data_IF_891607961994
#
_entry.id   IF_891607961994
#
_cell.length_a   1.000
_cell.length_b   1.000
_cell.length_c   1.000
_cell.angle_alpha   90.00
_cell.angle_beta   90.00
_cell.angle_gamma   90.00
#
_symmetry.space_group_name_H-M   'P 1'
#
loop_
_entity.id
_entity.type
_entity.pdbx_description
1 polymer ?
#
# COMPACT_ATOMS: atom_id res chain seq x y z
N UNK A 1 22.03 -11.05 -29.05
CA UNK A 1 21.85 -10.90 -27.89
C UNK A 1 20.39 -10.89 -27.42
N UNK A 2 19.33 -11.88 -27.34
CA UNK A 2 17.96 -11.83 -27.29
C UNK A 2 17.67 -12.00 -25.72
N UNK A 3 17.14 -10.64 -25.43
CA UNK A 3 16.35 -10.34 -24.07
C UNK A 3 14.90 -10.98 -23.76
N UNK A 4 15.52 -12.12 -22.90
CA UNK A 4 14.18 -12.90 -22.82
C UNK A 4 13.48 -11.96 -21.76
N UNK A 5 12.26 -11.59 -22.32
CA UNK A 5 11.07 -10.69 -21.47
C UNK A 5 10.52 -11.96 -20.76
N UNK A 6 10.36 -11.97 -19.36
CA UNK A 6 10.15 -13.17 -18.48
C UNK A 6 8.45 -12.25 -18.14
N UNK A 7 7.81 -12.90 -19.08
CA UNK A 7 6.46 -12.59 -18.67
C UNK A 7 5.92 -13.05 -17.48
N UNK A 8 5.68 -12.38 -16.19
CA UNK A 8 5.23 -12.77 -15.12
C UNK A 8 3.74 -12.28 -15.43
N UNK A 9 3.11 -13.32 -15.05
CA UNK A 9 1.13 -13.08 -15.34
C UNK A 9 0.95 -12.60 -13.68
N UNK A 10 0.77 -11.69 -13.94
CA UNK A 10 -0.66 -10.68 -13.17
C UNK A 10 -2.36 -11.78 -12.48
N UNK A 11 -2.08 -12.50 -11.66
CA UNK A 11 -3.28 -13.81 -11.43
C UNK A 11 -4.39 -12.51 -11.04
N UNK A 12 -5.97 -11.81 -11.21
CA UNK A 12 -6.87 -11.43 -10.74
C UNK A 12 -7.71 -12.19 -10.45
N UNK A 13 -7.56 -13.12 -8.69
CA UNK A 13 -8.58 -13.32 -8.44
C UNK A 13 -9.43 -12.76 -7.56
N UNK A 14 -10.55 -13.39 -8.24
CA UNK A 14 -12.05 -12.51 -7.56
C UNK A 14 -12.60 -13.49 -6.87
N UNK A 15 -13.24 -13.69 -5.48
CA UNK A 15 -14.16 -14.20 -4.45
C UNK A 15 -13.54 -14.27 -3.36
N UNK A 16 -14.16 -14.29 -1.95
CA UNK A 16 -15.60 -14.27 -1.99
C UNK A 16 -15.87 -14.18 0.20
N UNK A 17 -16.76 -14.26 0.53
CA UNK A 17 -18.02 -14.14 1.52
C UNK A 17 -17.51 -14.00 3.04
N UNK A 18 -17.20 -12.60 4.08
CA UNK A 18 -17.12 -12.60 5.72
C UNK A 18 -17.90 -13.76 6.24
N UNK A 19 -17.20 -14.56 6.87
CA UNK A 19 -17.77 -15.11 8.05
C UNK A 19 -17.48 -13.94 9.60
N UNK A 20 -18.52 -13.72 9.92
CA UNK A 20 -18.54 -12.76 11.25
C UNK A 20 -18.72 -14.20 12.38
N UNK A 21 -17.30 -13.80 12.90
CA UNK A 21 -17.89 -14.32 14.60
C UNK A 21 -17.55 -13.44 16.13
N UNK A 22 -18.89 -13.49 16.64
CA UNK A 22 -18.92 -12.63 17.77
C UNK A 22 -18.27 -12.76 18.79
N UNK A 23 -17.30 -11.90 19.62
CA UNK A 23 -16.86 -12.20 21.10
C UNK A 23 -17.73 -11.21 21.74
N UNK A 24 -18.27 -11.77 22.94
CA UNK A 24 -18.77 -11.62 24.14
C UNK A 24 -18.00 -10.82 25.12
N UNK A 25 -18.94 -10.00 25.89
CA UNK A 25 -18.31 -8.40 26.65
C UNK A 25 -17.45 -8.76 28.17
N UNK A 26 -16.56 -8.20 28.39
CA UNK A 26 -16.22 -8.69 30.41
C UNK A 26 -14.70 -7.67 29.92
N UNK A 27 -14.81 -6.44 30.80
CA UNK A 27 -13.90 -5.89 31.86
C UNK A 27 -12.73 -5.74 32.14
N UNK A 28 -12.49 -3.90 32.19
CA UNK A 28 -11.65 -3.20 32.78
C UNK A 28 -10.83 -2.26 31.64
N UNK A 29 -10.43 -1.08 32.07
CA UNK A 29 -10.10 0.05 31.85
C UNK A 29 -8.53 -0.33 31.49
N UNK A 30 -8.20 -0.29 29.95
CA UNK A 30 -6.91 -0.19 29.67
C UNK A 30 -7.36 1.13 28.23
N UNK A 31 -6.52 1.90 28.23
CA UNK A 31 -6.49 3.15 27.17
C UNK A 31 -6.08 1.88 25.58
N UNK A 32 -7.49 1.23 25.20
CA UNK A 32 -7.57 0.59 24.29
C UNK A 32 -7.56 1.64 23.19
N UNK A 33 -6.27 1.89 22.46
CA UNK A 33 -6.07 2.98 21.63
C UNK A 33 -7.23 1.45 20.55
N UNK A 34 -8.03 2.37 20.22
CA UNK A 34 -9.28 1.39 19.46
C UNK A 34 -8.58 0.75 18.09
N UNK A 35 -8.44 -0.51 18.19
CA UNK A 35 -7.94 -0.94 16.68
C UNK A 35 -8.73 -0.89 15.45
N UNK A 36 -9.83 -0.80 15.91
CA UNK A 36 -10.94 0.45 14.44
C UNK A 36 -10.52 1.22 14.31
N UNK A 37 -9.93 2.11 14.93
CA UNK A 37 -9.99 3.49 14.47
C UNK A 37 -8.52 3.86 13.40
N UNK A 38 -7.35 3.41 13.68
CA UNK A 38 -6.24 3.14 13.36
C UNK A 38 -6.42 2.34 11.84
N UNK A 39 -7.11 1.44 12.11
CA UNK A 39 -7.25 0.26 10.60
C UNK A 39 -8.40 1.27 9.37
N UNK A 40 -9.24 1.94 10.20
CA UNK A 40 -10.55 2.85 9.69
C UNK A 40 -9.54 4.32 8.87
N UNK A 41 -8.85 4.95 9.91
CA UNK A 41 -8.09 5.50 9.41
C UNK A 41 -6.91 5.14 7.89
N UNK A 42 -6.21 4.17 8.55
CA UNK A 42 -5.72 3.10 6.96
C UNK A 42 -6.55 3.02 5.76
N UNK A 43 -7.19 2.62 5.92
CA UNK A 43 -8.25 1.85 4.98
C UNK A 43 -8.76 3.42 4.07
N UNK A 44 -9.26 4.24 4.63
CA UNK A 44 -9.77 5.57 3.94
C UNK A 44 -8.76 6.57 3.29
N UNK A 45 -7.63 6.33 3.96
CA UNK A 45 -6.37 6.81 3.17
C UNK A 45 -5.65 6.13 2.56
N UNK A 46 -6.08 5.14 2.05
CA UNK A 46 -5.79 4.12 0.99
C UNK A 46 -6.48 4.10 -0.46
N UNK A 47 -8.27 4.08 0.08
CA UNK A 47 -8.94 4.59 -0.83
C UNK A 47 -8.88 5.94 -1.32
N UNK A 48 -8.37 7.47 -0.48
CA UNK A 48 -8.54 8.05 -1.20
C UNK A 48 -7.19 8.46 -2.10
N UNK A 49 -6.23 7.38 -1.64
CA UNK A 49 -5.41 7.57 -2.66
C UNK A 49 -5.68 6.78 -4.10
N UNK A 50 -5.95 5.38 -4.05
CA UNK A 50 -7.02 5.29 -4.77
C UNK A 50 -7.79 6.00 -5.91
N UNK A 51 -8.75 6.70 -5.06
CA UNK A 51 -9.91 7.67 -5.41
C UNK A 51 -8.98 8.79 -6.26
N UNK A 52 -7.77 9.38 -5.98
CA UNK A 52 -7.11 9.79 -6.94
C UNK A 52 -6.17 9.94 -7.97
N UNK A 53 -5.90 8.66 -8.37
CA UNK A 53 -5.25 8.08 -8.92
C UNK A 53 -6.30 7.89 -10.62
N UNK A 54 -6.66 9.10 -10.87
CA UNK A 54 -7.41 9.61 -11.70
C UNK A 54 -6.61 9.13 -13.29
N UNK A 55 -7.44 8.24 -13.98
CA UNK A 55 -6.82 7.73 -15.31
C UNK A 55 -6.05 6.46 -15.65
N UNK A 56 -5.83 6.15 -13.95
CA UNK A 56 -5.21 4.67 -14.11
C UNK A 56 -6.48 3.39 -13.55
N UNK A 57 -5.97 2.04 -13.76
CA UNK A 57 -6.42 1.28 -12.88
C UNK A 57 -6.14 1.49 -11.69
N UNK A 58 -6.53 1.08 -10.72
CA UNK A 58 -6.23 1.16 -8.63
C UNK A 58 -6.73 0.25 -8.49
N UNK A 59 -6.15 -0.47 -7.52
CA UNK A 59 -6.74 -2.23 -6.78
C UNK A 59 -6.69 -1.50 -5.21
N UNK A 60 -7.33 -2.12 -4.46
CA UNK A 60 -7.15 -1.28 -2.76
C UNK A 60 -6.95 -3.06 -2.29
N UNK A 61 -6.27 -3.23 -0.79
CA UNK A 61 -6.16 -3.88 -0.18
C UNK A 61 -7.22 -3.95 0.79
N UNK A 62 -7.67 -3.29 0.85
CA UNK A 62 -8.73 -2.39 1.87
C UNK A 62 -9.25 -3.49 3.11
N UNK A 63 -9.51 -3.22 4.55
CA UNK A 63 -10.10 -4.35 5.96
C UNK A 63 -9.60 -5.54 5.68
N UNK A 64 -8.20 -5.97 4.89
CA UNK A 64 -8.25 -7.50 4.52
C UNK A 64 -8.46 -8.33 3.56
N UNK A 65 -8.98 -7.30 2.84
CA UNK A 65 -9.61 -7.95 1.38
C UNK A 65 -8.32 -7.90 0.37
N UNK A 66 -7.65 -8.65 -0.12
CA UNK A 66 -6.53 -9.54 -1.28
C UNK A 66 -7.59 -9.04 -2.19
N UNK A 67 -7.83 -7.78 -3.13
CA UNK A 67 -8.49 -7.32 -4.43
C UNK A 67 -7.33 -8.22 -5.37
N UNK A 68 -5.73 -7.74 -4.85
CA UNK A 68 -4.42 -7.90 -5.93
C UNK A 68 -3.29 -8.30 -5.00
N UNK A 69 -2.61 -9.40 -5.45
CA UNK A 69 -1.47 -9.95 -4.77
C UNK A 69 -0.58 -9.49 -5.97
N UNK A 70 0.72 -9.15 -5.61
CA UNK A 70 2.13 -9.30 -6.34
C UNK A 70 2.80 -10.79 -6.18
N UNK A 71 2.74 -11.40 -7.29
CA UNK A 71 3.72 -12.32 -7.01
C UNK A 71 4.99 -12.67 -8.19
N UNK A 72 5.70 -13.52 -7.86
CA UNK A 72 7.19 -13.81 -8.28
C UNK A 72 7.66 -14.57 -7.98
N UNK A 73 9.37 -14.08 -8.32
CA UNK A 73 10.45 -15.14 -7.44
C UNK A 73 10.63 -14.89 -5.87
N UNK A 74 9.27 -13.80 -5.39
CA UNK A 74 9.52 -13.79 -3.88
C UNK A 74 8.46 -14.79 -3.27
N UNK A 75 8.09 -13.98 -1.96
CA UNK A 75 7.28 -14.59 -1.51
C UNK A 75 5.50 -13.54 -1.45
N UNK A 76 4.80 -14.01 -2.14
CA UNK A 76 3.46 -13.37 -1.79
C UNK A 76 3.28 -12.22 -1.33
N UNK A 77 3.07 -11.21 -1.90
CA UNK A 77 2.67 -9.67 -1.17
C UNK A 77 1.52 -9.01 -1.72
N UNK A 78 0.79 -8.49 -0.63
CA UNK A 78 -0.28 -7.59 -0.76
C UNK A 78 -0.50 -6.32 -0.65
N UNK A 79 -0.11 -5.16 -1.47
CA UNK A 79 -0.16 -4.02 -0.74
C UNK A 79 -1.19 -3.44 -0.67
N UNK A 80 -1.28 -2.50 -0.15
CA UNK A 80 -2.49 -1.53 0.65
C UNK A 80 -3.39 -0.85 -0.73
N UNK A 81 -2.23 -0.45 -1.87
CA UNK A 81 -2.84 -0.02 -3.07
C UNK A 81 -2.23 -0.09 -4.20
N UNK A 82 -2.41 -0.88 -5.04
CA UNK A 82 -1.90 -1.14 -6.67
C UNK A 82 -2.65 -0.15 -7.77
N UNK A 83 -1.44 0.19 -8.51
CA UNK A 83 -1.96 1.66 -9.91
C UNK A 83 -1.15 0.83 -10.91
N UNK A 84 -2.73 0.88 -11.71
CA UNK A 84 -1.05 -0.15 -12.80
C UNK A 84 -1.96 0.81 -14.13
N UNK A 85 -1.35 0.79 -15.31
CA UNK A 85 -1.35 1.58 -16.66
C UNK A 85 -2.94 0.93 -16.70
N UNK A 86 -3.79 1.21 -17.46
CA UNK A 86 -5.12 0.71 -17.62
C UNK A 86 -5.12 -0.19 -19.02
N UNK A 87 -4.21 -0.11 -19.70
CA UNK A 87 -4.47 -0.76 -20.77
C UNK A 87 -3.45 -1.70 -20.94
N UNK A 88 -2.28 -1.78 -20.37
CA UNK A 88 -1.03 -2.52 -20.35
C UNK A 88 -1.14 -3.58 -19.51
N UNK A 89 -1.75 -3.01 -18.16
CA UNK A 89 -2.06 -3.40 -16.79
C UNK A 89 -0.36 -3.38 -16.18
N UNK A 90 0.54 -3.11 -16.65
CA UNK A 90 1.62 -2.80 -15.56
C UNK A 90 1.35 -2.26 -14.64
N UNK A 91 2.38 -2.46 -13.99
CA UNK A 91 2.40 -2.17 -12.03
C UNK A 91 2.94 -0.57 -12.70
N UNK A 92 2.73 0.53 -12.33
CA UNK A 92 3.42 1.53 -12.65
C UNK A 92 3.51 2.12 -10.88
N UNK A 93 2.50 2.12 -9.95
CA UNK A 93 3.21 2.90 -8.71
C UNK A 93 2.31 1.44 -7.77
N UNK A 94 3.12 1.16 -6.36
CA UNK A 94 2.72 0.40 -5.39
C UNK A 94 2.65 1.11 -4.11
N UNK A 95 1.88 1.17 -2.67
CA UNK A 95 1.78 1.78 -2.30
C UNK A 95 1.46 1.32 -0.52
N UNK A 96 2.11 1.43 0.06
CA UNK A 96 1.91 1.41 2.07
C UNK A 96 1.42 2.14 2.17
N UNK A 97 0.72 2.28 3.14
CA UNK A 97 -0.14 3.22 3.93
C UNK A 97 0.41 2.81 5.83
N UNK A 98 0.50 3.64 6.43
CA UNK A 98 1.46 3.28 7.43
C UNK A 98 0.50 4.44 8.61
N UNK A 99 0.29 3.88 9.69
CA UNK A 99 0.30 5.10 11.01
C UNK A 99 1.30 5.35 11.95
N UNK A 100 1.49 6.19 13.00
CA UNK A 100 2.56 5.66 13.53
C UNK A 100 3.06 5.18 14.40
N UNK A 101 2.21 4.05 14.96
CA UNK A 101 2.20 3.16 15.76
C UNK A 101 3.04 2.01 15.01
N UNK A 102 2.35 1.37 13.70
CA UNK A 102 2.71 0.27 12.64
C UNK A 102 4.16 0.87 11.93
N UNK A 103 5.01 2.08 12.69
CA UNK A 103 6.48 1.73 12.08
C UNK A 103 7.40 1.45 13.04
N UNK A 104 7.15 -0.22 12.78
CA UNK A 104 8.61 -0.51 13.42
C UNK A 104 9.40 -2.10 12.62
N UNK A 105 10.74 -2.18 13.43
CA UNK A 105 11.05 -3.27 12.55
C UNK A 105 10.68 -4.21 11.53
N UNK A 106 9.63 -4.88 12.34
CA UNK A 106 9.31 -6.05 11.88
C UNK A 106 8.15 -5.42 10.22
N UNK A 107 7.81 -4.17 9.77
CA UNK A 107 7.21 -3.63 8.93
C UNK A 107 8.10 -3.68 7.70
N UNK A 108 9.19 -3.05 8.62
CA UNK A 108 10.62 -2.90 7.28
C UNK A 108 10.75 -4.37 6.97
N UNK A 109 10.28 -5.73 6.92
CA UNK A 109 10.55 -6.73 6.42
C UNK A 109 9.53 -6.80 5.11
N UNK A 110 8.00 -6.46 5.84
CA UNK A 110 6.74 -6.32 4.49
C UNK A 110 7.10 -5.06 3.56
N UNK A 111 7.67 -4.48 3.65
CA UNK A 111 8.44 -3.46 2.83
C UNK A 111 9.18 -3.90 1.86
N UNK A 112 10.80 -4.42 2.24
CA UNK A 112 11.62 -4.94 1.61
C UNK A 112 10.64 -6.30 1.04
N UNK A 113 9.58 -6.93 1.07
CA UNK A 113 9.60 -8.06 0.61
C UNK A 113 8.55 -7.19 -0.33
N UNK A 114 7.98 -6.43 -0.56
CA UNK A 114 7.31 -5.27 -1.19
C UNK A 114 8.21 -4.37 -2.19
N UNK A 115 9.21 -4.27 -2.14
CA UNK A 115 10.29 -3.55 -2.83
C UNK A 115 10.91 -4.49 -3.59
N UNK A 116 10.83 -5.86 -3.43
CA UNK A 116 11.89 -6.99 -4.03
C UNK A 116 10.16 -7.37 -5.15
N UNK A 117 9.30 -7.51 -4.71
CA UNK A 117 8.42 -7.99 -5.69
C UNK A 117 8.16 -7.06 -6.95
N UNK A 118 8.58 -5.88 -6.90
CA UNK A 118 8.24 -4.64 -8.22
C UNK A 118 9.84 -4.70 -7.90
N UNK A 119 10.80 -4.97 -7.95
CA UNK A 119 12.06 -4.77 -8.27
C UNK A 119 12.37 -4.23 -9.68
N UNK A 120 12.50 -2.72 -10.34
CA UNK A 120 12.70 -2.92 -11.46
C UNK A 120 11.37 -2.42 -12.00
N UNK A 121 9.99 -2.36 -11.47
CA UNK A 121 9.09 -2.19 -12.13
C UNK A 121 8.19 -1.39 -11.10
N UNK A 122 7.64 -0.36 -11.96
CA UNK A 122 6.81 0.75 -11.20
C UNK A 122 7.76 1.68 -9.72
N UNK A 123 7.03 2.49 -9.02
CA UNK A 123 7.91 2.87 -7.90
C UNK A 123 6.83 2.57 -7.08
N UNK A 124 8.05 2.35 -5.81
CA UNK A 124 7.13 1.79 -4.38
C UNK A 124 7.19 3.37 -3.78
N UNK A 125 6.08 3.77 -2.94
CA UNK A 125 5.57 4.55 -2.16
C UNK A 125 5.59 3.60 -0.92
N UNK A 126 5.75 4.28 0.06
CA UNK A 126 5.00 4.49 1.88
C UNK A 126 4.54 6.06 1.76
N UNK A 127 3.41 5.79 2.33
CA UNK A 127 2.47 6.82 2.99
C UNK A 127 2.81 6.89 4.51
N UNK A 128 3.15 7.94 5.17
CA UNK A 128 3.22 7.96 6.78
C UNK A 128 2.46 9.51 7.44
N UNK A 129 1.95 9.66 8.45
CA UNK A 129 1.91 10.97 8.94
C UNK A 129 3.60 12.07 8.76
N UNK A 130 3.42 13.05 8.54
CA UNK A 130 4.41 13.65 8.66
C UNK A 130 5.38 13.99 9.49
N UNK A 131 4.85 13.54 10.94
CA UNK A 131 5.97 12.98 12.16
C UNK A 131 7.01 11.90 12.02
N UNK A 132 6.27 10.65 11.17
CA UNK A 132 7.16 9.91 11.05
C UNK A 132 7.89 9.29 9.64
N UNK A 133 7.87 10.92 9.16
CA UNK A 133 9.18 10.65 8.04
C UNK A 133 10.77 10.41 8.56
N UNK A 134 10.67 10.67 9.67
CA UNK A 134 12.19 10.49 10.08
C UNK A 134 12.82 8.70 9.88
N UNK A 135 11.98 8.40 11.17
CA UNK A 135 11.45 6.84 11.19
C UNK A 135 11.42 5.76 10.27
N UNK A 136 10.93 6.40 9.20
CA UNK A 136 10.33 5.56 8.10
C UNK A 136 11.17 5.39 6.86
N UNK A 137 12.20 6.81 7.29
CA UNK A 137 13.57 6.85 6.11
C UNK A 137 14.37 6.18 6.56
N UNK A 138 14.50 6.15 7.86
CA UNK A 138 15.92 5.50 8.75
C UNK A 138 15.28 3.95 8.50
N UNK A 139 14.49 2.91 8.42
CA UNK A 139 14.01 2.31 8.54
C UNK A 139 14.58 1.60 7.36
N UNK A 140 13.87 2.30 5.92
CA UNK A 140 14.35 1.89 4.80
C UNK A 140 15.65 2.10 4.59
N UNK A 141 16.91 2.93 5.06
CA UNK A 141 17.87 3.31 4.73
C UNK A 141 18.65 2.11 5.22
N UNK A 142 18.09 1.43 6.36
CA UNK A 142 18.63 0.85 7.52
C UNK A 142 18.67 -0.89 6.65
N UNK A 143 17.15 -1.40 5.49
CA UNK A 143 16.72 -2.26 5.39
C UNK A 143 17.43 -2.15 3.96
N UNK A 144 18.08 -1.02 3.33
CA UNK A 144 18.48 -0.67 1.97
C UNK A 144 16.65 -0.84 0.79
N UNK A 145 15.93 -0.54 1.54
CA UNK A 145 14.48 -0.39 0.80
C UNK A 145 14.94 0.79 0.06
N UNK A 146 14.34 0.85 -1.75
CA UNK A 146 14.39 1.85 -2.42
C UNK A 146 12.95 2.15 -2.19
N UNK A 147 12.08 2.61 -1.73
CA UNK A 147 11.04 4.03 -1.47
C UNK A 147 11.00 5.00 -1.36
N UNK A 148 9.85 5.05 -2.12
CA UNK A 148 9.54 7.00 -2.16
C UNK A 148 9.00 7.30 -0.81
N UNK A 149 9.23 8.20 0.10
CA UNK A 149 8.15 8.35 1.48
C UNK A 149 7.43 9.50 0.79
N UNK A 150 6.13 9.52 0.91
CA UNK A 150 4.97 10.76 0.88
C UNK A 150 4.34 10.97 2.17
N UNK A 151 3.31 11.66 2.48
CA UNK A 151 2.68 11.78 3.34
C UNK A 151 1.80 12.19 3.24
N UNK A 152 0.11 11.30 4.34
CA UNK A 152 -1.25 12.04 4.84
C UNK A 152 -1.11 12.44 6.24
N UNK A 153 -2.47 13.29 6.11
CA UNK A 153 -2.87 13.89 7.09
C UNK A 153 -4.36 14.29 7.05
N UNK A 154 -5.17 13.73 8.13
CA UNK A 154 -6.31 13.97 8.07
C UNK A 154 -6.55 15.57 8.82
N UNK A 155 -7.69 16.11 8.26
CA UNK A 155 -8.27 17.41 8.97
C UNK A 155 -9.65 17.42 8.82
N UNK A 156 -10.41 17.54 10.59
CA UNK A 156 -11.72 16.85 10.39
C UNK A 156 -11.66 15.77 9.52
N UNK A 157 -12.93 15.25 8.48
CA UNK A 157 -13.05 14.61 8.13
C UNK A 157 -12.58 14.15 6.54
N UNK A 158 -11.47 15.77 6.31
CA UNK A 158 -10.82 15.46 4.94
C UNK A 158 -9.26 14.65 5.32
N UNK A 159 -8.89 13.54 3.95
CA UNK A 159 -7.36 13.36 4.00
C UNK A 159 -6.78 13.91 2.93
N UNK A 160 -5.97 14.19 3.24
CA UNK A 160 -4.57 14.78 2.23
C UNK A 160 -3.66 14.17 2.23
N UNK A 161 -3.08 13.79 1.13
CA UNK A 161 -2.20 13.12 0.26
C UNK A 161 -1.29 13.78 -0.48
N UNK A 162 0.41 13.93 0.29
CA UNK A 162 1.14 14.58 -0.09
C UNK A 162 1.82 13.77 -0.76
N UNK A 163 2.10 13.30 -1.92
CA UNK A 163 3.33 13.08 -3.01
C UNK A 163 3.79 13.46 -3.59
N UNK A 164 4.62 13.53 -4.72
CA UNK A 164 5.65 14.60 -5.63
C UNK A 164 4.66 14.20 -7.13
N UNK A 165 3.96 13.16 -7.06
CA UNK A 165 3.39 13.09 -8.40
C UNK A 165 1.80 13.30 -8.12
N UNK A 166 1.34 14.36 -8.84
CA UNK A 166 -0.33 14.46 -8.89
C UNK A 166 -0.42 12.63 -10.18
N UNK A 167 -1.35 12.15 -9.38
CA UNK A 167 -1.51 11.07 -10.95
C UNK A 167 -2.50 11.46 -11.33
N UNK A 168 -2.04 12.35 -12.16
CA UNK A 168 -2.85 12.96 -13.71
C UNK A 168 -2.27 12.55 -15.02
N UNK A 169 -3.40 11.79 -15.30
CA UNK A 169 -2.75 11.10 -16.68
C UNK A 169 -1.83 9.70 -16.41
N UNK A 170 -2.13 8.85 -16.93
CA UNK A 170 -1.25 7.67 -17.11
C UNK A 170 -0.77 8.39 -18.48
N UNK A 171 0.75 7.95 -18.05
CA UNK A 171 1.83 8.40 -19.62
C UNK A 171 1.04 7.61 -20.81
N UNK A 172 0.89 8.39 -21.69
CA UNK A 172 0.10 7.78 -22.93
C UNK A 172 1.56 7.14 -23.83
N UNK A 173 1.84 5.60 -23.78
CA UNK A 173 3.12 5.01 -24.35
C UNK A 173 2.79 5.32 -25.85
N UNK A 174 3.25 6.19 -26.34
CA UNK A 174 3.09 6.21 -27.95
C UNK A 174 4.03 5.01 -28.51
#
# INVERSE_FOLDING_TARGET
MSRRHDQYTIHLMRQGELRTETAAPGGQGMLMRRPSLDLWIHDRVAATVAAQAVGYAAYTNIGGHHSMCLTGSFREVSPDVVICDPESFLVDHVVEVEVEDTIQPDTAQRWLDIARAIQGRGVFWILVQPSAIASARQLCDAAGIAAHIGTWSINGDTITITWPVPLRAAPVRH
#
